data_IF_910279671332
#
_entry.id   IF_910279671332
#
_cell.length_a   1.000
_cell.length_b   1.000
_cell.length_c   1.000
_cell.angle_alpha   90.00
_cell.angle_beta   90.00
_cell.angle_gamma   90.00
#
_symmetry.space_group_name_H-M   'P 1'
#
loop_
_entity.id
_entity.type
_entity.pdbx_description
1 polymer ?
#
# COMPACT_ATOMS: atom_id res chain seq x y z
N UNK A 1 13.95 -10.36 -40.52
CA UNK A 1 13.17 -9.00 -39.57
C UNK A 1 14.12 -8.01 -39.83
N UNK A 2 15.03 -7.10 -39.95
CA UNK A 2 16.06 -6.18 -40.36
C UNK A 2 14.90 -5.58 -40.84
N UNK A 3 15.21 -6.31 -42.13
CA UNK A 3 14.76 -5.24 -43.86
C UNK A 3 13.70 -4.08 -43.56
N UNK A 4 12.46 -5.33 -42.67
CA UNK A 4 11.11 -4.81 -42.48
C UNK A 4 11.16 -3.67 -41.15
N UNK A 5 11.84 -4.12 -39.99
CA UNK A 5 11.80 -2.94 -39.13
C UNK A 5 12.86 -1.63 -39.40
N UNK A 6 13.79 -1.75 -40.12
CA UNK A 6 14.40 -0.49 -41.03
C UNK A 6 13.42 -0.15 -41.65
N UNK A 7 12.38 -0.16 -42.52
CA UNK A 7 11.27 0.26 -43.56
C UNK A 7 10.39 0.96 -42.56
N UNK A 8 10.35 0.52 -41.44
CA UNK A 8 9.23 0.63 -40.37
C UNK A 8 9.57 1.78 -39.92
N UNK A 9 10.94 1.76 -38.85
CA UNK A 9 11.62 2.77 -38.61
C UNK A 9 11.42 4.00 -39.41
N UNK A 10 12.05 3.86 -40.77
CA UNK A 10 12.04 5.52 -41.55
C UNK A 10 10.78 5.59 -41.45
N UNK A 11 9.67 4.94 -42.29
CA UNK A 11 8.24 5.27 -42.37
C UNK A 11 7.59 6.37 -41.19
N UNK A 12 8.31 5.98 -40.09
CA UNK A 12 7.76 7.03 -39.00
C UNK A 12 8.93 8.34 -38.71
N UNK A 13 10.12 8.19 -39.04
CA UNK A 13 10.74 9.50 -39.03
C UNK A 13 10.62 10.37 -40.27
N UNK A 14 9.98 9.78 -41.42
CA UNK A 14 9.47 10.58 -42.70
C UNK A 14 8.44 11.88 -42.08
N UNK A 15 7.56 10.75 -41.68
CA UNK A 15 6.04 11.51 -41.16
C UNK A 15 6.30 12.60 -39.91
N UNK A 16 7.34 12.99 -39.95
CA UNK A 16 7.77 13.87 -38.78
C UNK A 16 6.48 14.38 -37.74
N UNK A 17 5.29 14.93 -38.29
CA UNK A 17 4.43 15.95 -37.53
C UNK A 17 3.68 14.70 -36.94
N UNK A 18 2.97 14.31 -38.08
CA UNK A 18 2.02 12.87 -37.60
C UNK A 18 2.54 12.00 -36.28
N UNK A 19 4.04 11.59 -36.59
CA UNK A 19 4.39 10.55 -35.58
C UNK A 19 4.63 11.64 -34.07
N UNK A 20 4.84 12.58 -34.26
CA UNK A 20 5.57 13.37 -33.27
C UNK A 20 4.28 13.67 -32.06
N UNK A 21 2.90 14.48 -33.05
CA UNK A 21 1.61 14.04 -32.39
C UNK A 21 1.08 12.79 -31.22
N UNK A 22 1.06 12.06 -32.29
CA UNK A 22 0.34 10.40 -31.77
C UNK A 22 1.57 10.10 -30.64
N UNK A 23 2.99 9.80 -30.68
CA UNK A 23 3.98 9.69 -29.65
C UNK A 23 3.72 10.98 -28.69
N UNK A 24 3.54 11.90 -28.45
CA UNK A 24 3.26 12.89 -27.46
C UNK A 24 1.98 12.77 -26.61
N UNK A 25 0.40 12.03 -27.67
CA UNK A 25 -0.27 11.55 -27.23
C UNK A 25 -0.07 10.43 -26.16
N UNK A 26 0.55 9.51 -26.63
CA UNK A 26 0.80 7.78 -25.86
C UNK A 26 1.49 8.37 -25.47
N UNK A 27 2.85 9.17 -25.45
CA UNK A 27 3.76 9.10 -24.31
C UNK A 27 3.25 9.74 -23.02
N UNK A 28 2.41 10.82 -23.48
CA UNK A 28 1.76 11.55 -22.15
C UNK A 28 0.54 10.31 -21.32
N UNK A 29 0.13 10.02 -22.24
CA UNK A 29 -1.49 8.23 -21.40
C UNK A 29 -0.15 7.45 -20.94
N UNK A 30 0.84 7.45 -21.30
CA UNK A 30 1.79 6.33 -20.73
C UNK A 30 2.57 7.05 -19.71
N UNK A 31 2.85 8.23 -19.28
CA UNK A 31 3.47 8.95 -18.45
C UNK A 31 2.96 8.86 -17.39
N UNK A 32 1.09 9.18 -17.27
CA UNK A 32 0.30 9.66 -16.66
C UNK A 32 -0.66 8.25 -16.05
N UNK A 33 -0.17 6.95 -16.66
CA UNK A 33 -0.51 5.48 -16.19
C UNK A 33 0.99 5.16 -15.23
N UNK A 34 1.87 5.53 -15.77
CA UNK A 34 2.82 5.12 -14.64
C UNK A 34 3.42 5.58 -13.31
N UNK A 35 2.91 7.54 -13.30
CA UNK A 35 2.59 8.58 -11.81
C UNK A 35 1.24 7.49 -11.48
N UNK A 36 -0.01 6.75 -11.90
CA UNK A 36 -1.17 6.46 -11.07
C UNK A 36 -0.49 5.17 -10.18
N UNK A 37 0.56 4.33 -11.15
CA UNK A 37 0.71 2.86 -10.52
C UNK A 37 1.76 3.15 -10.05
N UNK A 38 2.41 4.45 -10.04
CA UNK A 38 3.70 4.43 -9.01
C UNK A 38 2.94 4.88 -7.68
N UNK A 39 1.89 5.64 -7.21
CA UNK A 39 1.12 6.13 -6.56
C UNK A 39 0.70 5.00 -5.59
N UNK A 40 -0.40 4.53 -6.88
CA UNK A 40 -0.80 3.24 -5.44
C UNK A 40 0.41 2.15 -5.06
N UNK A 41 1.55 1.99 -5.93
CA UNK A 41 2.30 1.22 -4.98
C UNK A 41 2.79 2.09 -3.87
N UNK A 42 3.11 2.97 -3.94
CA UNK A 42 3.76 4.24 -3.20
C UNK A 42 2.98 4.49 -2.09
N UNK A 43 1.21 4.76 -1.75
CA UNK A 43 0.29 4.23 -0.87
C UNK A 43 0.77 2.72 0.07
N UNK A 44 0.39 1.82 -1.28
CA UNK A 44 0.73 0.43 -0.73
C UNK A 44 1.84 0.12 0.47
N UNK A 45 3.03 0.48 -0.25
CA UNK A 45 4.52 0.08 0.89
C UNK A 45 4.38 0.94 2.21
N UNK A 46 3.57 2.70 1.89
CA UNK A 46 3.78 3.23 2.96
C UNK A 46 2.72 2.48 4.08
N UNK A 47 1.56 2.24 4.16
CA UNK A 47 0.61 1.78 4.15
C UNK A 47 1.22 0.01 5.07
N UNK A 48 1.73 -0.53 4.44
CA UNK A 48 2.69 -1.83 4.61
C UNK A 48 3.27 -1.67 6.00
N UNK A 49 4.49 -0.48 5.48
CA UNK A 49 5.32 -0.11 6.51
C UNK A 49 4.75 0.44 7.57
N UNK A 50 3.87 1.84 7.56
CA UNK A 50 3.52 2.67 8.71
C UNK A 50 2.30 1.20 9.50
N UNK A 51 1.42 0.34 9.57
CA UNK A 51 1.03 -1.08 9.96
C UNK A 51 1.70 -1.83 10.82
N UNK A 52 2.80 -2.21 9.74
CA UNK A 52 3.67 -3.34 10.50
C UNK A 52 4.92 -2.77 11.57
N UNK A 53 5.21 -1.43 11.43
CA UNK A 53 5.23 -0.58 12.73
C UNK A 53 4.48 -0.57 13.88
N UNK A 54 3.30 0.08 13.67
CA UNK A 54 2.76 0.60 15.01
C UNK A 54 1.60 -0.74 15.35
N UNK A 55 0.71 -1.86 14.38
CA UNK A 55 -0.20 -2.07 14.76
C UNK A 55 -0.21 -3.71 14.59
N UNK A 56 0.69 -4.41 13.33
CA UNK A 56 0.50 -5.86 12.96
C UNK A 56 1.93 -6.21 12.75
N UNK A 57 2.09 -7.57 13.18
CA UNK A 57 3.11 -8.07 12.05
C UNK A 57 3.05 -8.91 11.03
N UNK A 58 3.74 -9.65 10.36
CA UNK A 58 3.26 -9.97 8.97
C UNK A 58 2.26 -11.36 9.04
N UNK A 59 2.48 -11.96 10.58
CA UNK A 59 1.32 -12.63 10.65
C UNK A 59 1.09 -12.33 12.42
N UNK A 60 -0.30 -12.49 12.61
CA UNK A 60 -0.27 -12.20 14.36
C UNK A 60 -1.36 -13.08 14.70
N UNK A 61 -0.99 -13.72 15.98
CA UNK A 61 -1.41 -14.45 16.88
C UNK A 61 -2.59 -13.51 18.00
N UNK A 62 -3.32 -13.40 17.57
CA UNK A 62 -4.47 -12.65 18.24
C UNK A 62 -5.35 -13.34 19.55
N UNK A 63 -5.80 -13.07 20.88
CA UNK A 63 -6.56 -14.29 21.06
C UNK A 63 -7.63 -13.24 21.68
N UNK A 64 -8.94 -14.06 21.63
CA UNK A 64 -10.38 -13.62 22.44
C UNK A 64 -10.61 -14.21 23.77
N UNK A 65 -10.73 -13.52 24.34
CA UNK A 65 -11.01 -14.48 25.77
C UNK A 65 -12.20 -13.56 26.48
N UNK A 66 -12.88 -14.59 26.41
CA UNK A 66 -14.54 -14.30 27.22
C UNK A 66 -14.58 -15.04 29.07
N UNK A 67 -14.47 -13.90 29.33
CA UNK A 67 -14.85 -14.45 30.84
C UNK A 67 -16.52 -14.16 31.52
N UNK A 68 -17.42 -13.57 30.40
CA UNK A 68 -18.39 -14.08 30.38
C UNK A 68 -19.58 -13.78 29.05
N UNK A 69 -20.23 -14.35 28.38
CA UNK A 69 -21.35 -14.73 27.33
C UNK A 69 -21.12 -13.54 26.37
N UNK A 70 -21.16 -12.39 27.31
CA UNK A 70 -21.51 -11.11 26.58
C UNK A 70 -20.58 -10.25 26.21
N UNK A 71 -19.18 -10.66 26.87
CA UNK A 71 -18.28 -9.51 26.52
C UNK A 71 -17.05 -10.21 25.94
N UNK A 72 -16.00 -9.73 25.26
CA UNK A 72 -14.64 -10.31 24.87
C UNK A 72 -14.01 -9.55 25.05
N UNK A 73 -12.72 -10.10 25.39
CA UNK A 73 -11.26 -9.16 25.52
C UNK A 73 -9.95 -9.76 24.73
N UNK A 74 -9.34 -8.83 24.11
CA UNK A 74 -8.10 -8.74 23.39
C UNK A 74 -6.95 -9.40 24.10
N UNK A 75 -6.98 -10.59 24.96
CA UNK A 75 -6.11 -11.44 26.00
C UNK A 75 -5.93 -12.81 24.82
N UNK A 76 -4.28 -13.28 25.40
CA UNK A 76 -3.82 -14.43 24.76
C UNK A 76 -3.54 -14.91 26.17
N UNK A 77 -3.40 -15.92 26.99
CA UNK A 77 -3.28 -16.79 28.02
C UNK A 77 -1.89 -18.07 27.15
N UNK A 78 -0.88 -17.70 28.04
CA UNK A 78 0.09 -18.90 28.26
C UNK A 78 1.13 -18.36 26.97
N UNK A 79 1.19 -17.19 26.50
CA UNK A 79 2.21 -16.51 25.79
C UNK A 79 3.38 -16.90 25.64
N UNK A 80 4.38 -16.99 26.73
CA UNK A 80 5.08 -17.87 26.73
C UNK A 80 5.64 -19.09 25.78
N UNK A 81 4.73 -20.29 26.13
CA UNK A 81 4.38 -21.61 25.72
C UNK A 81 4.23 -21.58 23.75
N UNK A 82 3.24 -20.10 23.25
CA UNK A 82 2.93 -19.32 21.99
C UNK A 82 3.75 -19.25 21.92
N UNK A 83 4.63 -18.11 22.09
CA UNK A 83 5.77 -18.10 21.46
C UNK A 83 6.87 -19.10 20.80
N UNK A 84 6.90 -20.24 22.03
CA UNK A 84 7.42 -21.51 21.69
C UNK A 84 7.48 -22.00 20.50
N UNK A 85 5.74 -22.20 20.59
CA UNK A 85 5.15 -23.17 19.07
C UNK A 85 5.35 -22.20 17.82
N UNK A 86 4.81 -20.84 17.66
CA UNK A 86 5.20 -19.80 16.89
C UNK A 86 6.31 -20.00 16.17
N UNK A 87 7.79 -20.01 17.05
CA UNK A 87 9.36 -19.85 17.01
C UNK A 87 9.47 -21.22 16.05
N UNK A 88 9.13 -22.35 16.39
CA UNK A 88 9.26 -24.01 16.00
C UNK A 88 8.44 -24.24 14.48
N UNK A 89 7.64 -23.35 14.32
CA UNK A 89 6.37 -24.11 13.37
C UNK A 89 6.09 -22.76 12.10
N UNK A 90 7.21 -21.82 12.22
CA UNK A 90 7.20 -20.26 11.53
C UNK A 90 8.69 -20.58 10.67
N UNK A 91 9.22 -20.87 9.11
CA UNK A 91 10.26 -20.74 8.42
C UNK A 91 10.72 -18.96 8.05
N UNK A 92 11.42 -18.99 8.21
CA UNK A 92 11.93 -17.59 7.81
C UNK A 92 11.60 -16.21 8.86
N UNK A 93 11.53 -16.33 10.07
CA UNK A 93 11.67 -15.53 11.16
C UNK A 93 12.55 -14.73 10.80
N UNK A 94 12.56 -13.15 10.95
CA UNK A 94 12.93 -12.02 11.77
C UNK A 94 12.99 -12.20 13.13
N UNK A 95 11.77 -11.87 13.79
CA UNK A 95 11.74 -11.58 14.73
C UNK A 95 10.72 -11.86 15.78
N UNK A 96 9.99 -12.21 17.10
CA UNK A 96 8.74 -12.46 16.90
C UNK A 96 8.98 -11.45 18.34
N UNK A 97 8.07 -10.65 18.74
CA UNK A 97 7.69 -9.79 19.90
C UNK A 97 5.98 -10.28 20.18
N UNK A 98 5.79 -9.84 21.32
CA UNK A 98 4.23 -9.65 21.74
C UNK A 98 3.89 -8.42 22.77
N UNK A 99 2.53 -8.13 22.33
CA UNK A 99 2.05 -7.10 22.81
C UNK A 99 0.76 -7.04 23.69
N UNK A 100 0.92 -6.30 24.71
CA UNK A 100 -0.96 -6.26 25.28
C UNK A 100 -1.56 -5.05 24.58
N UNK A 101 -3.18 -5.62 24.22
CA UNK A 101 -3.85 -4.71 24.07
C UNK A 101 -5.16 -4.36 24.72
N UNK A 102 -5.18 -2.84 24.60
CA UNK A 102 -6.21 -2.40 25.27
C UNK A 102 -6.75 -0.99 25.03
N UNK A 103 -7.50 -0.65 25.82
CA UNK A 103 -7.99 0.87 25.41
C UNK A 103 -8.15 1.47 27.12
N UNK A 104 -8.05 3.33 26.57
CA UNK A 104 -8.40 4.10 28.04
C UNK A 104 -9.17 5.10 27.29
N UNK A 105 -9.78 5.60 28.18
CA UNK A 105 -9.90 7.51 28.49
C UNK A 105 -8.70 7.95 28.68
N UNK A 106 -7.44 8.79 28.23
CA UNK A 106 -6.67 9.92 28.34
C UNK A 106 -7.01 10.75 28.69
N UNK A 107 -6.84 11.03 30.31
CA UNK A 107 -7.30 12.75 30.87
C UNK A 107 -6.34 13.59 30.57
N UNK A 108 -6.11 14.65 30.31
CA UNK A 108 -5.11 16.02 30.72
C UNK A 108 -6.22 17.01 31.46
N UNK A 109 -5.56 18.04 32.10
CA UNK A 109 -6.10 19.31 32.32
C UNK A 109 -7.19 19.60 30.93
N UNK A 110 -6.52 20.07 30.42
CA UNK A 110 -7.16 20.55 29.01
C UNK A 110 -8.45 20.09 28.14
N UNK A 111 -8.01 18.30 28.21
CA UNK A 111 -9.39 17.46 27.19
C UNK A 111 -8.84 16.51 27.69
N UNK A 112 -9.92 15.21 26.88
CA UNK A 112 -9.62 14.33 26.97
C UNK A 112 -10.01 13.48 25.82
N UNK A 113 -9.10 12.33 25.54
CA UNK A 113 -9.27 11.29 24.48
C UNK A 113 -9.61 9.63 24.83
N UNK A 114 -10.21 9.01 23.80
CA UNK A 114 -10.08 7.59 24.28
C UNK A 114 -8.94 7.17 23.07
N UNK A 115 -7.76 6.28 23.94
CA UNK A 115 -6.79 5.75 22.86
C UNK A 115 -6.80 4.30 22.94
N UNK A 116 -6.33 3.21 21.89
CA UNK A 116 -5.86 2.27 22.00
C UNK A 116 -4.40 2.47 22.58
N UNK A 117 -4.36 1.55 23.60
CA UNK A 117 -3.43 1.84 24.66
C UNK A 117 -2.46 -0.04 23.77
N UNK A 118 -0.95 0.12 23.76
CA UNK A 118 0.01 -1.02 23.02
C UNK A 118 0.80 -1.23 24.20
N UNK A 119 0.69 -1.86 24.89
CA UNK A 119 1.81 -2.41 26.39
C UNK A 119 2.69 -2.86 25.75
N UNK A 120 4.02 -2.41 25.25
CA UNK A 120 5.29 -2.84 25.04
C UNK A 120 6.45 -3.15 25.98
N UNK A 121 7.41 -3.97 25.21
CA UNK A 121 9.00 -4.06 25.93
C UNK A 121 9.76 -3.34 24.91
N UNK A 122 10.02 -2.55 25.62
CA UNK A 122 11.59 -1.58 24.84
C UNK A 122 12.81 -2.18 24.44
N UNK A 123 12.85 -3.36 25.40
CA UNK A 123 13.89 -4.07 25.01
C UNK A 123 13.85 -5.26 23.93
N UNK A 124 13.02 -5.64 23.01
CA UNK A 124 12.54 -6.41 22.60
C UNK A 124 12.13 -5.94 21.37
N UNK A 125 11.90 -4.71 20.95
CA UNK A 125 11.12 -3.99 19.97
C UNK A 125 12.07 -2.75 19.24
N UNK A 126 13.09 -3.42 18.63
CA UNK A 126 14.23 -2.95 17.67
C UNK A 126 14.17 -2.26 16.98
N UNK A 127 12.99 -3.01 15.65
CA UNK A 127 12.42 -2.42 14.77
C UNK A 127 11.12 -1.73 14.61
N UNK A 128 10.71 -1.34 16.17
CA UNK A 128 9.98 -0.07 16.47
C UNK A 128 10.77 1.01 16.54
N UNK A 129 11.65 0.92 17.40
CA UNK A 129 12.59 1.88 18.01
C UNK A 129 13.43 2.63 16.96
N UNK A 130 13.97 1.79 15.63
CA UNK A 130 14.56 2.69 14.62
C UNK A 130 13.73 3.25 13.59
N UNK A 131 12.32 3.08 13.82
CA UNK A 131 11.27 3.36 12.58
C UNK A 131 10.33 4.88 13.00
N UNK A 132 10.10 4.48 14.45
CA UNK A 132 9.76 5.68 14.89
C UNK A 132 10.63 6.97 15.12
N UNK A 133 10.00 8.03 14.61
CA UNK A 133 11.02 9.38 15.01
C UNK A 133 10.07 10.26 16.12
N UNK A 134 10.80 10.95 16.59
CA UNK A 134 10.45 12.15 17.14
C UNK A 134 9.81 13.00 16.52
N UNK A 135 8.74 13.97 17.31
CA UNK A 135 8.42 15.05 16.47
C UNK A 135 9.00 16.24 17.37
N UNK A 136 9.34 17.43 16.32
CA UNK A 136 9.42 18.36 16.85
C UNK A 136 8.72 19.27 17.92
N UNK A 137 8.56 19.88 19.06
CA UNK A 137 7.67 20.58 19.60
C UNK A 137 6.47 21.87 18.31
N UNK A 138 7.43 22.14 17.77
CA UNK A 138 6.26 22.88 16.50
C UNK A 138 4.97 21.87 16.03
N UNK A 139 5.50 20.79 16.17
CA UNK A 139 4.00 20.10 15.34
C UNK A 139 2.89 19.50 16.87
N UNK A 140 3.19 19.53 18.09
CA UNK A 140 2.53 19.40 19.15
C UNK A 140 1.71 20.91 19.68
N UNK A 141 3.11 21.83 19.78
CA UNK A 141 3.01 23.12 20.35
C UNK A 141 2.84 24.41 19.98
N UNK A 142 1.69 25.42 19.91
CA UNK A 142 1.21 26.40 19.44
C UNK A 142 2.44 27.50 19.01
N UNK A 143 3.11 27.12 19.76
CA UNK A 143 4.72 28.16 20.35
C UNK A 143 6.00 26.96 20.03
N UNK A 144 5.54 26.31 19.71
CA UNK A 144 6.90 25.65 19.54
C UNK A 144 7.75 25.44 18.39
N UNK A 145 9.40 25.25 18.89
CA UNK A 145 10.54 25.48 17.79
C UNK A 145 10.78 24.17 17.53
N UNK A 146 11.84 24.05 16.99
CA UNK A 146 12.30 23.09 15.92
C UNK A 146 13.29 21.99 16.93
N UNK A 147 13.04 22.16 18.40
CA UNK A 147 13.88 21.18 18.73
C UNK A 147 12.82 19.94 19.41
N UNK A 148 13.72 19.33 19.35
CA UNK A 148 13.35 17.61 19.69
C UNK A 148 13.51 17.18 20.91
N UNK A 149 12.68 16.88 21.90
CA UNK A 149 12.66 16.58 23.21
C UNK A 149 12.39 15.23 23.83
N UNK A 150 12.39 14.59 24.88
CA UNK A 150 12.15 12.99 24.78
C UNK A 150 13.27 12.39 24.66
N UNK A 151 12.67 11.31 25.07
CA UNK A 151 13.38 9.88 24.94
C UNK A 151 12.39 8.84 24.80
N UNK A 152 12.56 8.34 23.67
CA UNK A 152 11.74 6.84 23.48
C UNK A 152 12.45 5.57 24.43
N UNK A 153 13.27 5.80 24.84
CA UNK A 153 14.22 4.53 26.01
C UNK A 153 13.47 4.76 26.84
N UNK A 154 12.98 5.93 27.54
CA UNK A 154 12.52 6.38 29.05
C UNK A 154 11.36 5.62 29.13
N UNK A 155 10.40 5.29 27.87
CA UNK A 155 9.27 4.27 27.76
C UNK A 155 9.62 3.16 28.73
N UNK A 156 11.07 2.96 28.82
CA UNK A 156 11.12 1.66 29.56
C UNK A 156 11.09 1.64 31.10
N UNK A 157 10.82 2.80 31.93
CA UNK A 157 10.34 3.60 33.26
C UNK A 157 8.86 3.13 33.25
N UNK A 158 8.65 2.40 34.23
CA UNK A 158 6.73 2.58 34.85
C UNK A 158 6.15 3.72 34.75
N UNK A 159 4.86 3.66 34.52
CA UNK A 159 4.37 5.08 34.36
C UNK A 159 4.62 5.88 33.55
N UNK A 160 5.17 5.60 32.35
CA UNK A 160 5.14 6.61 31.62
C UNK A 160 4.38 6.11 30.11
N UNK A 161 3.92 7.43 29.01
CA UNK A 161 3.29 7.23 27.67
C UNK A 161 4.37 7.71 26.99
N UNK A 162 4.10 7.36 25.71
CA UNK A 162 4.66 8.07 24.33
C UNK A 162 3.25 7.91 23.42
N UNK A 163 2.91 9.37 23.36
CA UNK A 163 1.60 9.90 22.32
C UNK A 163 2.58 10.63 20.96
N UNK A 164 1.69 10.29 20.21
CA UNK A 164 1.99 10.83 18.65
C UNK A 164 1.36 12.73 18.50
N UNK A 165 2.05 13.23 18.15
CA UNK A 165 2.14 14.90 18.14
C UNK A 165 0.63 15.32 17.65
N UNK A 166 -0.05 14.50 17.23
CA UNK A 166 -1.85 14.82 17.00
C UNK A 166 -2.46 14.72 18.13
N UNK A 167 -2.20 13.60 19.11
CA UNK A 167 -2.38 13.54 20.14
C UNK A 167 -2.20 14.25 21.49
N UNK A 168 -0.76 14.87 21.48
CA UNK A 168 -0.53 15.62 22.66
C UNK A 168 -0.69 17.00 22.31
N UNK A 169 -1.26 17.50 20.99
CA UNK A 169 -1.48 18.65 20.80
C UNK A 169 -3.32 18.74 21.17
N UNK A 170 -3.60 17.57 21.25
CA UNK A 170 -5.22 17.41 21.43
C UNK A 170 -5.40 17.39 22.81
N UNK A 171 -4.65 17.47 23.64
CA UNK A 171 -4.77 16.93 24.97
C UNK A 171 -3.73 17.82 25.40
N UNK A 172 -2.81 19.25 24.85
CA UNK A 172 -2.09 20.32 25.20
C UNK A 172 -1.50 20.14 25.66
N UNK A 173 -0.96 18.43 26.20
CA UNK A 173 0.40 18.27 26.76
C UNK A 173 2.05 18.56 26.15
N UNK A 174 2.94 18.71 27.20
CA UNK A 174 4.42 19.05 26.82
C UNK A 174 5.05 17.73 27.32
N UNK A 175 6.23 17.66 27.08
CA UNK A 175 7.14 16.40 27.37
C UNK A 175 7.11 16.51 28.81
N UNK A 176 7.09 15.76 29.67
CA UNK A 176 7.11 15.62 31.12
C UNK A 176 5.59 16.24 31.97
N UNK A 177 4.73 16.23 31.16
CA UNK A 177 3.55 16.66 32.31
C UNK A 177 3.25 15.35 32.33
N UNK A 178 2.11 14.72 33.01
CA UNK A 178 1.49 13.71 33.69
C UNK A 178 0.11 13.89 32.97
N UNK A 179 -0.89 12.95 32.81
CA UNK A 179 -2.14 12.69 32.24
C UNK A 179 -2.41 11.52 32.82
N UNK A 180 -3.80 11.51 33.03
CA UNK A 180 -4.47 9.68 33.27
C UNK A 180 -4.83 8.95 33.17
N UNK A 181 -4.66 7.96 33.01
CA UNK A 181 -5.36 7.18 32.32
C UNK A 181 -6.32 6.45 32.63
N UNK A 182 -7.47 6.29 32.05
CA UNK A 182 -8.92 5.41 33.13
C UNK A 182 -9.61 4.71 31.79
N UNK A 183 -9.37 3.19 32.46
CA UNK A 183 -9.67 2.15 32.01
C UNK A 183 -10.60 1.07 32.79
N UNK A 184 -11.27 0.16 31.94
CA UNK A 184 -12.17 -0.80 33.03
C UNK A 184 -12.13 -2.40 32.48
N UNK A 185 -11.49 -2.63 34.07
CA UNK A 185 -10.78 -3.84 33.90
C UNK A 185 -12.13 -5.13 33.62
N UNK A 186 -11.60 -5.99 33.29
CA UNK A 186 -12.71 -7.59 32.99
C UNK A 186 -13.62 -7.38 34.27
N UNK A 187 -13.55 -7.14 35.16
CA UNK A 187 -14.31 -7.31 36.88
C UNK A 187 -15.46 -6.04 36.13
N UNK A 188 -15.52 -5.34 35.34
CA UNK A 188 -15.83 -3.98 35.33
C UNK A 188 -16.14 -3.03 36.31
N UNK A 189 -14.71 -2.56 36.96
CA UNK A 189 -13.68 -2.14 37.83
C UNK A 189 -13.16 -1.03 36.95
N UNK A 190 -13.59 0.09 36.95
CA UNK A 190 -12.69 1.28 36.22
C UNK A 190 -11.54 1.73 37.24
N UNK A 191 -10.35 1.63 36.62
CA UNK A 191 -8.91 1.76 37.09
C UNK A 191 -8.66 3.12 36.57
N UNK A 192 -7.90 3.52 37.34
CA UNK A 192 -7.04 4.83 36.91
C UNK A 192 -5.44 4.86 37.14
N UNK A 193 -4.36 5.42 36.88
CA UNK A 193 -3.37 5.50 36.81
C UNK A 193 -2.88 6.75 36.12
N UNK A 194 -2.13 7.41 36.74
CA UNK A 194 -1.53 8.67 36.55
C UNK A 194 0.14 8.26 35.64
N UNK A 195 0.22 9.31 34.67
CA UNK A 195 1.37 8.37 33.63
C UNK A 195 2.33 9.49 33.00
N UNK A 196 3.25 9.21 33.00
CA UNK A 196 4.00 10.76 32.63
C UNK A 196 4.51 10.73 30.86
N UNK A 197 4.32 11.79 30.16
CA UNK A 197 4.44 12.08 28.88
C UNK A 197 6.20 12.16 28.58
N UNK A 198 6.93 10.97 28.26
CA UNK A 198 8.36 11.02 28.42
C UNK A 198 8.87 11.15 26.56
N UNK A 199 8.10 10.94 25.81
CA UNK A 199 8.19 11.11 24.27
C UNK A 199 6.82 11.29 23.67
N UNK A 200 7.05 11.95 22.56
CA UNK A 200 6.59 12.39 21.08
C UNK A 200 6.48 12.39 19.90
N UNK A 201 6.13 11.00 19.13
CA UNK A 201 6.33 10.68 18.29
C UNK A 201 5.60 11.30 16.83
N UNK A 202 6.56 11.75 15.71
CA UNK A 202 5.95 12.23 14.40
C UNK A 202 4.66 11.18 14.00
N UNK A 203 3.39 12.09 14.01
CA UNK A 203 2.00 11.13 13.31
C UNK A 203 2.57 10.18 11.83
N UNK A 204 2.20 9.02 11.79
CA UNK A 204 2.46 7.79 11.06
C UNK A 204 0.92 7.29 10.29
N UNK A 205 0.35 8.51 9.47
CA UNK A 205 -0.83 8.65 8.92
C UNK A 205 -2.31 8.63 9.81
N UNK A 206 -3.32 8.00 9.77
CA UNK A 206 -4.50 8.00 10.34
C UNK A 206 -4.36 7.20 11.67
N UNK A 207 -3.62 5.84 11.33
CA UNK A 207 -3.52 5.07 12.28
C UNK A 207 -2.77 5.57 14.13
N UNK A 208 -1.87 6.63 13.94
CA UNK A 208 -1.27 7.00 15.05
C UNK A 208 -1.60 7.57 15.81
N UNK A 209 -2.77 8.33 15.40
CA UNK A 209 -3.93 9.32 16.23
C UNK A 209 -4.94 8.40 17.15
N UNK A 210 -5.00 7.56 17.29
CA UNK A 210 -5.62 6.34 17.83
C UNK A 210 -4.93 5.70 19.16
N UNK A 211 -3.27 5.30 18.21
CA UNK A 211 -2.43 4.65 19.36
C UNK A 211 -1.52 4.97 20.39
N UNK A 212 -1.63 4.92 21.60
CA UNK A 212 -0.65 5.01 22.52
C UNK A 212 0.36 3.99 22.88
N UNK A 213 1.34 4.25 22.97
CA UNK A 213 2.57 3.25 23.97
C UNK A 213 2.68 3.69 24.94
N UNK A 214 3.08 2.29 25.86
CA UNK A 214 3.47 2.45 27.07
C UNK A 214 4.34 0.75 27.42
N UNK A 215 4.96 1.07 29.10
CA UNK A 215 4.90 -0.34 29.28
C UNK A 215 4.12 -1.48 29.13
N UNK A 216 4.40 -2.72 29.05
CA UNK A 216 3.28 -3.69 29.38
C UNK A 216 3.11 -3.77 30.99
N UNK A 217 3.93 -3.60 31.74
CA UNK A 217 4.11 -3.59 33.60
C UNK A 217 2.01 -2.64 33.58
N UNK A 218 2.16 -1.57 32.99
CA UNK A 218 1.58 -0.40 32.89
C UNK A 218 -0.27 -1.32 32.96
N UNK A 219 -0.15 -1.77 31.59
CA UNK A 219 -1.05 -2.40 30.99
C UNK A 219 -1.61 -3.28 31.83
N UNK A 220 -0.87 -4.07 33.04
CA UNK A 220 -1.28 -5.34 33.32
C UNK A 220 -1.80 -4.55 34.85
N UNK A 221 -1.04 -3.74 35.42
CA UNK A 221 -1.59 -3.17 36.60
C UNK A 221 -2.78 -2.80 36.38
N UNK A 222 -3.35 -1.57 35.41
CA UNK A 222 -4.46 -1.73 34.93
C UNK A 222 -5.50 -1.87 34.82
N UNK A 223 -5.32 -3.35 33.97
CA UNK A 223 -6.43 -4.40 33.83
C UNK A 223 -6.57 -5.57 34.78
N UNK A 224 -5.05 -5.86 35.87
CA UNK A 224 -4.80 -6.50 36.36
C UNK A 224 -4.89 -8.07 36.05
N UNK A 225 -3.72 -7.93 35.23
CA UNK A 225 -3.67 -9.16 34.31
C UNK A 225 -2.44 -9.92 34.62
N UNK A 226 -2.32 -11.35 34.50
CA UNK A 226 -0.90 -11.87 35.19
C UNK A 226 0.18 -11.56 33.88
N UNK A 227 0.97 -12.12 34.61
CA UNK A 227 2.64 -11.77 33.67
C UNK A 227 2.40 -12.64 32.56
N UNK A 228 1.83 -14.01 32.45
CA UNK A 228 1.85 -14.84 31.19
C UNK A 228 0.90 -14.42 30.57
N UNK A 229 -0.03 -13.40 30.67
CA UNK A 229 -1.12 -13.09 29.68
C UNK A 229 -0.37 -11.84 28.77
N UNK A 230 -0.53 -11.62 27.35
CA UNK A 230 -0.11 -10.89 26.48
C UNK A 230 -1.78 -10.59 25.58
N UNK A 231 -1.92 -9.76 24.56
CA UNK A 231 -3.05 -9.49 24.09
C UNK A 231 -2.99 -9.91 22.06
N UNK A 232 -1.68 -10.03 21.69
CA UNK A 232 -0.96 -10.70 20.67
C UNK A 232 0.12 -10.87 20.41
N UNK A 233 0.64 -11.66 19.56
CA UNK A 233 2.04 -12.37 18.92
C UNK A 233 2.36 -11.88 17.91
N UNK A 234 2.64 -11.30 17.68
CA UNK A 234 3.48 -10.33 16.21
C UNK A 234 4.60 -11.30 15.86
N UNK A 235 4.83 -11.58 14.31
CA UNK A 235 5.62 -12.39 13.95
C UNK A 235 5.78 -11.59 12.57
N UNK A 236 7.06 -11.46 12.56
CA UNK A 236 7.86 -10.64 11.58
C UNK A 236 8.67 -11.74 10.89
N UNK A 237 7.82 -12.10 9.49
CA UNK A 237 8.75 -13.00 8.70
C UNK A 237 10.24 -11.98 7.91
N UNK A 238 11.08 -12.23 7.28
CA UNK A 238 11.87 -11.63 6.26
C UNK A 238 11.33 -11.93 4.74
N UNK A 239 10.52 -12.36 4.49
CA UNK A 239 9.90 -12.17 3.13
C UNK A 239 8.11 -12.33 3.69
N UNK A 240 7.48 -10.83 3.29
CA UNK A 240 6.33 -10.67 4.35
C UNK A 240 5.23 -11.21 2.45
N UNK A 241 5.66 -11.80 1.21
CA UNK A 241 5.15 -12.57 0.82
C UNK A 241 4.36 -13.56 0.97
N UNK A 242 4.95 -14.26 2.25
CA UNK A 242 4.97 -15.54 2.63
C UNK A 242 4.19 -15.80 4.05
N UNK A 243 3.52 -14.67 4.36
CA UNK A 243 2.31 -14.40 5.69
C UNK A 243 1.24 -15.25 5.06
N UNK A 244 0.41 -15.70 4.13
CA UNK A 244 -0.56 -16.50 4.15
C UNK A 244 -0.32 -17.92 4.48
N UNK A 245 1.24 -18.38 3.90
CA UNK A 245 1.67 -19.66 4.31
C UNK A 245 2.07 -20.00 5.46
N UNK A 246 2.75 -19.09 6.09
CA UNK A 246 3.09 -19.33 7.26
C UNK A 246 1.94 -19.17 8.05
N UNK A 247 0.89 -18.53 8.01
CA UNK A 247 -0.34 -18.61 9.64
C UNK A 247 -0.99 -20.03 8.70
N UNK A 248 -1.27 -20.07 7.26
CA UNK A 248 -1.74 -22.23 7.51
C UNK A 248 -1.41 -22.62 8.28
N UNK A 249 0.36 -22.63 8.18
CA UNK A 249 1.06 -23.74 8.89
C UNK A 249 0.97 -23.50 10.22
N UNK A 250 0.67 -22.58 10.79
CA UNK A 250 0.62 -21.89 12.09
C UNK A 250 -0.88 -21.93 12.83
N UNK A 251 -2.10 -22.51 11.92
CA UNK A 251 -3.07 -22.83 12.41
C UNK A 251 -3.11 -24.28 12.18
N UNK A 252 -2.57 -25.06 11.58
CA UNK A 252 -2.34 -26.60 11.86
C UNK A 252 -1.36 -26.82 12.89
N UNK A 253 -0.35 -26.41 13.64
CA UNK A 253 0.81 -26.41 14.72
C UNK A 253 -0.27 -26.27 15.82
N UNK A 254 -1.01 -25.06 16.16
CA UNK A 254 -1.52 -24.91 16.87
C UNK A 254 -2.79 -25.75 17.47
N UNK A 255 -3.75 -25.65 16.31
CA UNK A 255 -4.59 -27.30 16.71
C UNK A 255 -3.99 -28.56 17.08
N UNK A 256 -2.98 -28.92 16.51
CA UNK A 256 -2.57 -29.90 16.73
C UNK A 256 -2.44 -29.82 18.56
N UNK A 257 -1.45 -28.92 18.97
CA UNK A 257 -1.25 -28.46 20.24
C UNK A 257 -2.32 -28.66 21.37
N UNK A 258 -3.67 -28.45 20.81
CA UNK A 258 -4.99 -28.22 21.68
C UNK A 258 -5.65 -26.23 22.09
N UNK A 259 -5.09 -26.01 21.08
CA UNK A 259 -5.44 -24.56 21.04
C UNK A 259 -6.68 -24.48 20.32
N UNK A 260 -7.67 -23.60 20.64
CA UNK A 260 -9.03 -23.66 19.90
C UNK A 260 -8.85 -22.22 18.85
N UNK A 261 -9.19 -22.29 17.40
CA UNK A 261 -8.93 -20.96 16.73
C UNK A 261 -10.09 -20.80 16.40
N UNK A 262 -10.06 -19.78 16.19
CA UNK A 262 -11.58 -18.64 15.45
C UNK A 262 -11.12 -19.47 13.85
N UNK A 263 -12.81 -19.24 13.32
CA UNK A 263 -12.27 -19.62 11.33
C UNK A 263 -11.96 -18.27 11.08
N UNK A 264 -10.99 -18.01 10.23
CA UNK A 264 -10.69 -17.36 9.93
C UNK A 264 -11.34 -16.25 8.77
N UNK A 265 -11.49 -15.18 9.21
CA UNK A 265 -12.24 -14.18 8.51
C UNK A 265 -11.24 -12.80 8.07
N UNK A 266 -10.92 -12.75 6.86
CA UNK A 266 -10.63 -11.86 6.45
C UNK A 266 -10.74 -10.25 6.57
N UNK A 267 -10.94 -10.03 8.04
CA UNK A 267 -11.29 -8.42 8.48
C UNK A 267 -10.14 -8.42 9.30
N UNK A 268 -10.08 -6.89 10.15
CA UNK A 268 -8.79 -6.75 11.29
C UNK A 268 -9.51 -7.42 12.84
N UNK A 269 -8.79 -7.69 13.86
CA UNK A 269 -8.75 -8.29 15.16
C UNK A 269 -9.77 -7.25 15.35
N UNK A 270 -9.69 -5.80 15.69
CA UNK A 270 -11.05 -5.31 16.38
C UNK A 270 -12.43 -5.35 15.63
N UNK A 271 -12.43 -5.45 14.56
CA UNK A 271 -13.98 -5.32 13.68
C UNK A 271 -14.59 -6.60 14.02
N UNK A 272 -13.79 -7.52 14.55
CA UNK A 272 -14.71 -9.02 14.90
C UNK A 272 -15.32 -8.89 16.13
N UNK A 273 -14.87 -7.88 17.29
CA UNK A 273 -15.55 -7.91 18.30
C UNK A 273 -16.87 -7.83 18.90
N UNK A 274 -17.69 -7.02 17.48
CA UNK A 274 -19.13 -7.21 18.11
C UNK A 274 -19.61 -8.66 17.44
N UNK A 275 -18.93 -9.21 16.95
CA UNK A 275 -19.49 -10.82 16.44
C UNK A 275 -19.11 -11.56 17.66
N UNK A 276 -18.05 -11.47 17.95
CA UNK A 276 -17.43 -12.90 18.61
C UNK A 276 -18.53 -12.57 20.03
N UNK A 277 -18.48 -11.33 20.77
CA UNK A 277 -19.48 -10.75 21.53
C UNK A 277 -20.53 -11.45 21.58
N UNK A 278 -21.15 -11.81 20.47
CA UNK A 278 -22.52 -12.28 20.41
C UNK A 278 -22.42 -13.81 20.18
N UNK A 279 -21.11 -14.60 20.11
CA UNK A 279 -20.80 -16.18 20.08
C UNK A 279 -21.19 -16.83 21.77
N UNK A 280 -21.43 -18.34 21.41
CA UNK A 280 -21.67 -18.74 23.11
C UNK A 280 -20.25 -19.60 23.35
N UNK A 281 -19.97 -19.00 23.99
CA UNK A 281 -18.73 -19.82 24.48
C UNK A 281 -17.73 -18.76 25.08
N UNK A 282 -16.88 -19.58 26.43
CA UNK A 282 -16.40 -19.25 27.05
C UNK A 282 -14.57 -19.56 27.22
N UNK A 283 -13.76 -18.86 27.78
CA UNK A 283 -12.19 -18.95 27.89
C UNK A 283 -11.53 -18.39 26.45
N UNK A 284 -10.31 -19.09 26.04
CA UNK A 284 -9.93 -18.44 24.93
C UNK A 284 -10.08 -18.97 23.65
N UNK A 285 -10.22 -18.11 22.58
CA UNK A 285 -9.98 -18.65 21.15
C UNK A 285 -8.81 -17.72 20.42
N UNK A 286 -7.77 -18.67 19.66
CA UNK A 286 -7.32 -17.68 18.88
C UNK A 286 -7.78 -17.04 17.57
N UNK A 287 -7.33 -16.35 17.30
CA UNK A 287 -7.31 -15.49 16.10
C UNK A 287 -6.29 -15.36 15.06
N UNK A 288 -5.86 -16.14 13.85
CA UNK A 288 -4.80 -15.55 13.20
C UNK A 288 -5.48 -14.50 12.23
N UNK A 289 -4.75 -13.49 12.08
CA UNK A 289 -4.62 -12.60 10.65
C UNK A 289 -3.70 -12.29 10.34
N UNK A 290 -3.20 -11.94 8.73
CA UNK A 290 -1.66 -11.35 8.76
C UNK A 290 -1.91 -10.01 8.64
N UNK A 291 -0.52 -9.21 7.90
CA UNK A 291 -1.32 -7.84 7.55
C UNK A 291 -2.35 -7.34 6.88
N UNK A 292 -2.40 -8.11 6.01
CA UNK A 292 -3.13 -7.92 4.58
C UNK A 292 -4.89 -7.93 5.12
N UNK A 293 -5.10 -8.82 6.26
CA UNK A 293 -6.22 -8.73 6.87
C UNK A 293 -6.54 -7.45 7.97
N UNK A 294 -5.38 -7.37 8.65
CA UNK A 294 -5.87 -6.25 10.15
C UNK A 294 -5.76 -4.84 8.74
N UNK A 295 -5.09 -4.56 7.59
CA UNK A 295 -5.32 -3.30 6.95
C UNK A 295 -6.71 -3.67 5.68
N UNK A 296 -7.65 -4.05 6.10
CA UNK A 296 -8.54 -4.78 5.41
C UNK A 296 -9.73 -3.40 5.02
N UNK A 297 -9.26 -2.89 5.93
CA UNK A 297 -10.40 -1.44 5.90
C UNK A 297 -9.97 0.04 5.49
N UNK A 298 -8.25 -0.45 4.76
CA UNK A 298 -7.38 -0.03 4.37
C UNK A 298 -7.87 -0.17 2.78
N UNK A 299 -7.36 -1.32 2.23
CA UNK A 299 -7.10 -1.85 1.34
C UNK A 299 -8.21 -1.16 -0.01
N UNK A 300 -9.82 -1.41 0.93
CA UNK A 300 -10.50 -0.66 -0.44
C UNK A 300 -10.43 0.58 -0.90
N UNK A 301 -9.40 1.55 -0.18
CA UNK A 301 -8.97 2.95 -0.54
C UNK A 301 -8.16 2.22 -1.75
N UNK A 302 -7.19 1.28 -1.68
CA UNK A 302 -6.31 1.56 -2.48
C UNK A 302 -6.96 0.65 -3.14
N UNK A 303 -7.65 -0.18 -3.38
CA UNK A 303 -8.61 -0.72 -4.47
C UNK A 303 -9.66 0.10 -4.95
N UNK A 304 -10.11 1.16 -4.49
CA UNK A 304 -10.98 1.67 -5.50
C UNK A 304 -9.92 3.49 -5.68
N UNK A 305 -8.67 3.63 -5.50
CA UNK A 305 -7.94 4.20 -6.35
C UNK A 305 -7.43 3.65 -7.82
N UNK A 306 -7.00 2.04 -7.31
CA UNK A 306 -6.81 1.63 -8.55
C UNK A 306 -8.02 1.32 -9.87
N UNK A 307 -9.11 1.36 -8.94
CA UNK A 307 -10.35 0.89 -10.39
C UNK A 307 -10.37 2.74 -10.80
N UNK A 308 -10.22 3.63 -9.98
CA UNK A 308 -10.78 4.83 -10.85
C UNK A 308 -9.23 5.17 -11.66
N UNK A 309 -8.21 4.51 -11.20
CA UNK A 309 -6.94 4.91 -12.11
C UNK A 309 -7.09 3.52 -13.63
N UNK A 310 -7.36 2.43 -13.51
CA UNK A 310 -8.22 1.62 -14.50
C UNK A 310 -9.39 2.28 -15.37
N UNK A 311 -10.29 2.54 -15.19
CA UNK A 311 -11.33 3.25 -15.75
C UNK A 311 -10.92 4.86 -16.38
N UNK A 312 -9.92 5.28 -15.65
CA UNK A 312 -9.25 6.63 -16.40
C UNK A 312 -8.43 6.34 -17.92
N UNK A 313 -7.70 4.97 -17.82
CA UNK A 313 -6.80 4.87 -17.97
C UNK A 313 -7.37 4.12 -19.51
N UNK A 314 -8.53 3.48 -19.08
CA UNK A 314 -9.37 3.22 -20.32
C UNK A 314 -10.11 3.76 -21.58
N UNK A 315 -10.26 4.78 -20.60
CA UNK A 315 -10.87 5.86 -21.49
C UNK A 315 -9.91 6.91 -22.29
N UNK A 316 -8.63 6.82 -21.62
CA UNK A 316 -7.42 7.26 -22.75
C UNK A 316 -6.98 6.03 -23.85
N UNK A 317 -7.08 5.07 -23.15
CA UNK A 317 -6.82 4.17 -24.45
C UNK A 317 -7.66 3.96 -25.85
N UNK A 318 -9.24 4.69 -25.16
CA UNK A 318 -10.34 4.23 -26.22
C UNK A 318 -9.69 5.38 -27.44
N UNK A 319 -9.35 6.70 -26.41
CA UNK A 319 -9.09 7.50 -27.51
C UNK A 319 -7.60 7.23 -28.20
N UNK A 320 -6.69 7.09 -27.83
CA UNK A 320 -5.84 6.90 -28.35
C UNK A 320 -6.39 5.57 -29.38
N UNK A 321 -6.63 4.83 -29.17
CA UNK A 321 -6.97 3.82 -30.58
C UNK A 321 -7.84 4.28 -31.47
N UNK A 322 -8.39 5.14 -31.23
CA UNK A 322 -9.27 6.12 -32.52
C UNK A 322 -8.37 6.76 -32.97
N UNK A 323 -7.37 7.42 -32.08
CA UNK A 323 -6.11 8.32 -32.98
C UNK A 323 -5.37 7.67 -33.92
N UNK A 324 -5.07 6.11 -33.37
CA UNK A 324 -4.38 5.93 -34.27
C UNK A 324 -4.76 5.00 -35.62
N UNK A 325 -6.23 4.39 -35.11
CA UNK A 325 -6.71 4.06 -35.77
C UNK A 325 -6.66 5.15 -37.64
N UNK A 326 -7.38 6.51 -37.36
CA UNK A 326 -7.42 7.67 -37.90
C UNK A 326 -6.57 7.96 -38.22
N UNK A 327 -5.05 7.67 -38.08
CA UNK A 327 -3.88 8.34 -38.55
C UNK A 327 -3.02 7.30 -39.46
N UNK A 328 -3.49 5.76 -39.32
CA UNK A 328 -3.26 4.58 -40.10
C UNK A 328 -4.23 4.88 -41.03
N UNK A 329 -5.38 4.85 -41.31
CA UNK A 329 -5.96 5.65 -42.24
C UNK A 329 -5.43 6.45 -43.65
N UNK A 330 -5.15 7.67 -42.99
CA UNK A 330 -4.25 8.71 -43.60
C UNK A 330 -3.07 8.39 -43.71
N UNK A 331 -2.17 7.59 -43.47
CA UNK A 331 -0.66 6.84 -43.76
C UNK A 331 -1.36 6.18 -45.13
N UNK A 332 -2.11 5.00 -44.71
CA UNK A 332 -2.48 3.83 -46.07
C UNK A 332 -2.93 5.35 -47.04
N UNK A 333 -3.60 6.01 -47.44
CA UNK A 333 -4.35 7.13 -48.32
C UNK A 333 -3.27 7.90 -48.66
N UNK A 334 -2.25 8.55 -47.70
CA UNK A 334 -0.96 8.96 -48.42
C UNK A 334 -0.34 8.59 -49.13
N UNK A 335 0.31 6.86 -48.67
CA UNK A 335 1.34 5.86 -49.26
C UNK A 335 0.26 4.56 -50.28
N UNK A 336 -0.86 5.60 -50.85
CA UNK A 336 -1.68 4.32 -51.80
C UNK A 336 -0.46 3.89 -52.99
N UNK A 337 0.04 4.41 -53.63
CA UNK A 337 0.99 4.16 -55.04
C UNK A 337 2.07 3.21 -54.22
N UNK A 338 2.49 4.16 -53.54
CA UNK A 338 3.85 3.02 -52.50
C UNK A 338 3.23 1.68 -52.51
N UNK A 339 2.09 1.51 -51.59
CA UNK A 339 2.19 0.05 -51.73
C UNK A 339 1.42 -0.37 -52.84
N UNK A 340 0.90 -0.12 -53.75
CA UNK A 340 0.46 -0.56 -55.20
C UNK A 340 2.20 -1.04 -55.60
N UNK A 341 2.60 -0.40 -55.97
CA UNK A 341 4.21 -0.22 -56.13
C UNK A 341 4.80 -1.47 -55.93
N UNK A 342 4.78 -1.62 -54.48
CA UNK A 342 5.49 -3.02 -53.20
C UNK A 342 4.52 -3.92 -53.92
N UNK A 343 2.81 -3.92 -54.07
CA UNK A 343 2.34 -5.12 -54.64
C UNK A 343 2.65 -5.57 -55.71
N UNK A 344 2.96 -4.52 -56.53
CA UNK A 344 3.41 -5.12 -58.19
C UNK A 344 4.66 -5.22 -58.39
N UNK A 345 5.54 -4.99 -57.92
CA UNK A 345 7.36 -5.68 -57.52
C UNK A 345 6.83 -7.05 -56.78
N UNK A 346 5.58 -7.64 -56.44
CA UNK A 346 5.76 -9.18 -55.38
C UNK A 346 5.80 -8.94 -54.12
N UNK A 347 5.17 -7.73 -53.56
CA UNK A 347 5.14 -8.55 -52.06
C UNK A 347 3.82 -8.96 -51.47
N UNK A 348 4.11 -9.82 -50.79
CA UNK A 348 2.71 -10.40 -50.83
C UNK A 348 1.58 -9.61 -49.18
N UNK A 349 0.63 -9.84 -49.64
CA UNK A 349 -0.41 -9.23 -48.20
C UNK A 349 -0.18 -9.52 -46.86
N UNK A 350 0.23 -10.37 -46.15
CA UNK A 350 0.78 -10.44 -45.15
C UNK A 350 2.34 -9.87 -45.12
N UNK A 351 2.89 -9.48 -45.93
CA UNK A 351 4.46 -8.90 -45.45
C UNK A 351 4.34 -7.10 -45.45
N UNK A 352 2.90 -6.61 -46.30
CA UNK A 352 2.43 -5.65 -46.40
C UNK A 352 2.03 -5.22 -44.77
N UNK A 353 0.75 -6.69 -44.52
CA UNK A 353 0.20 -5.99 -42.62
C UNK A 353 1.41 -6.39 -41.92
N UNK A 354 2.16 -7.30 -42.32
CA UNK A 354 3.78 -6.84 -40.76
C UNK A 354 4.46 -5.59 -41.22
N UNK A 355 4.42 -5.19 -41.84
CA UNK A 355 5.10 -3.78 -42.27
C UNK A 355 4.53 -2.49 -41.03
N UNK A 356 3.06 -2.30 -41.39
CA UNK A 356 2.36 -1.67 -40.67
C UNK A 356 1.36 -2.05 -39.86
N UNK A 357 1.90 -3.10 -38.78
CA UNK A 357 1.61 -3.85 -37.59
C UNK A 357 2.82 -3.21 -36.54
N UNK A 358 4.20 -3.32 -37.37
CA UNK A 358 5.44 -3.12 -36.76
C UNK A 358 5.56 -1.96 -36.79
N UNK A 359 5.26 -0.99 -37.66
CA UNK A 359 4.99 0.28 -37.67
C UNK A 359 4.34 1.13 -36.34
N UNK A 360 2.78 0.20 -36.25
CA UNK A 360 2.35 0.54 -35.16
C UNK A 360 3.33 0.40 -33.79
N UNK A 361 3.76 -1.15 -33.86
CA UNK A 361 4.50 -1.51 -32.55
C UNK A 361 5.65 -0.64 -31.78
N UNK A 362 6.29 -0.40 -33.00
CA UNK A 362 7.75 0.81 -32.88
C UNK A 362 7.04 2.06 -32.02
N UNK A 363 6.14 2.48 -33.24
CA UNK A 363 5.29 4.01 -32.32
C UNK A 363 4.62 3.93 -30.90
N UNK A 364 4.52 2.25 -30.96
CA UNK A 364 3.39 2.09 -29.60
C UNK A 364 4.66 1.89 -28.38
N UNK A 365 5.55 1.06 -28.78
CA UNK A 365 6.69 0.96 -27.75
C UNK A 365 7.88 2.01 -27.57
N UNK A 366 8.19 3.10 -28.69
CA UNK A 366 9.15 4.19 -28.57
C UNK A 366 8.11 5.22 -27.53
N UNK A 367 7.17 5.76 -27.57
CA UNK A 367 6.39 6.46 -26.97
C UNK A 367 5.77 6.00 -25.83
N UNK A 368 5.60 4.49 -25.26
CA UNK A 368 5.43 4.43 -24.19
C UNK A 368 6.93 4.13 -23.40
N UNK A 369 7.65 4.00 -23.85
CA UNK A 369 8.94 3.84 -23.30
C UNK A 369 9.52 5.60 -22.63
N UNK A 370 9.22 6.57 -23.75
CA UNK A 370 9.45 7.98 -23.57
C UNK A 370 8.80 8.40 -22.01
N UNK A 371 7.49 7.84 -22.17
CA UNK A 371 6.19 8.69 -21.66
C UNK A 371 6.43 7.64 -20.20
N UNK A 372 6.49 6.29 -20.21
CA UNK A 372 7.33 6.36 -18.60
C UNK A 372 8.49 6.06 -18.10
N UNK A 373 9.51 6.42 -18.81
CA UNK A 373 10.58 7.20 -18.37
C UNK A 373 10.21 8.57 -17.37
N UNK A 374 9.80 9.57 -18.84
CA UNK A 374 9.36 10.83 -18.35
C UNK A 374 8.37 10.39 -17.08
N UNK A 375 7.48 9.86 -16.64
CA UNK A 375 6.79 9.55 -15.69
C UNK A 375 7.45 9.33 -14.45
N UNK A 376 8.76 8.18 -14.87
CA UNK A 376 9.74 7.60 -13.63
C UNK A 376 10.26 8.60 -12.96
N UNK A 377 11.03 9.37 -13.98
CA UNK A 377 11.59 10.50 -13.46
C UNK A 377 10.70 11.35 -13.00
N UNK A 378 9.49 11.65 -13.14
CA UNK A 378 8.53 12.69 -12.11
C UNK A 378 8.75 12.35 -11.32
N UNK A 379 8.32 10.97 -11.25
CA UNK A 379 7.89 10.43 -9.58
C UNK A 379 9.41 10.44 -8.57
N UNK A 380 9.94 9.79 -9.58
CA UNK A 380 11.73 10.54 -8.39
C UNK A 380 11.62 11.69 -8.10
N UNK A 381 11.26 12.88 -8.76
CA UNK A 381 11.36 13.99 -8.71
C UNK A 381 10.20 14.39 -7.62
N UNK A 382 9.47 14.33 -7.55
CA UNK A 382 8.19 14.78 -6.55
C UNK A 382 8.98 13.88 -5.19
N UNK A 383 9.26 12.44 -5.48
CA UNK A 383 9.65 12.17 -3.80
C UNK A 383 10.33 13.08 -3.17
N UNK A 384 11.81 13.53 -4.20
CA UNK A 384 13.01 14.13 -3.67
C UNK A 384 12.61 15.13 -3.19
N UNK A 385 11.68 15.99 -3.34
CA UNK A 385 11.49 16.97 -3.10
C UNK A 385 9.81 17.05 -1.95
N UNK A 386 9.41 15.74 -1.15
CA UNK A 386 9.04 15.65 -0.32
C UNK A 386 7.74 16.34 0.13
N UNK A 387 6.86 16.24 -1.33
CA UNK A 387 5.71 17.64 -1.51
C UNK A 387 4.54 17.39 0.01
N UNK A 388 5.14 18.06 0.88
CA UNK A 388 3.60 17.78 2.03
C UNK A 388 2.39 17.76 1.84
N UNK A 389 1.11 17.03 2.13
CA UNK A 389 0.21 17.08 1.86
C UNK A 389 -0.73 18.29 2.60
N UNK A 390 -1.17 19.02 1.97
CA UNK A 390 -1.65 20.14 3.36
C UNK A 390 -2.97 20.09 3.39
N UNK A 391 -3.83 18.58 3.04
CA UNK A 391 -5.26 18.20 3.15
C UNK A 391 -5.44 16.87 4.14
N UNK A 392 -6.06 17.02 4.91
CA UNK A 392 -5.70 16.07 6.52
C UNK A 392 -6.56 14.50 5.67
N UNK A 393 -7.76 15.02 4.66
CA UNK A 393 -8.71 13.51 4.36
C UNK A 393 -7.42 12.79 3.14
N UNK A 394 -6.38 13.69 2.63
CA UNK A 394 -5.45 13.51 1.69
C UNK A 394 -4.32 12.44 2.87
N UNK A 395 -3.80 12.95 3.59
CA UNK A 395 -2.80 12.28 4.30
C UNK A 395 -3.55 10.92 5.18
N UNK A 396 -4.94 10.97 5.41
CA UNK A 396 -5.45 10.00 6.15
C UNK A 396 -5.40 9.03 5.14
N UNK A 397 -6.21 9.13 3.80
CA UNK A 397 -5.95 7.92 2.53
C UNK A 397 -4.41 8.11 2.02
N UNK A 398 -3.95 8.55 2.07
CA UNK A 398 -2.19 8.78 1.61
C UNK A 398 -1.86 7.81 3.11
N UNK A 399 -1.99 7.84 4.16
CA UNK A 399 -0.99 7.19 5.07
C UNK A 399 0.39 7.67 5.47
N UNK A 400 0.90 8.86 4.71
CA UNK A 400 1.70 9.67 4.93
C UNK A 400 1.38 11.22 4.84
N UNK A 401 2.44 12.39 5.55
CA UNK A 401 2.16 13.71 5.71
C UNK A 401 2.78 14.01 4.08
N UNK A 402 3.72 12.88 3.28
CA UNK A 402 4.00 13.59 2.07
C UNK A 402 4.00 12.49 1.12
N UNK A 403 4.01 12.81 -0.11
CA UNK A 403 3.59 12.31 -1.45
C UNK A 403 4.33 11.13 -1.37
N UNK A 404 4.48 9.65 -1.56
CA UNK A 404 5.00 8.70 -1.72
C UNK A 404 4.67 8.09 -3.15
N UNK A 405 5.48 8.28 -4.06
CA UNK A 405 5.82 7.12 -5.47
C UNK A 405 6.47 6.59 -5.87
N UNK A 406 5.90 5.02 -5.52
CA UNK A 406 7.29 3.92 -5.86
C UNK A 406 7.10 3.38 -7.34
N UNK A 407 7.68 3.50 -8.15
CA UNK A 407 8.42 3.01 -9.80
C UNK A 407 9.01 1.44 -9.52
N UNK A 408 8.17 0.36 -10.05
CA UNK A 408 8.66 -0.43 -9.85
C UNK A 408 9.12 -0.82 -11.59
N UNK A 409 10.03 -1.14 -11.66
CA UNK A 409 10.61 -1.91 -12.83
C UNK A 409 9.44 -3.02 -13.87
N UNK A 410 8.97 -3.57 -13.50
CA UNK A 410 8.06 -4.39 -13.69
C UNK A 410 7.06 -3.75 -14.56
N UNK A 411 6.24 -3.22 -13.38
CA UNK A 411 5.14 -2.34 -13.84
C UNK A 411 5.63 -1.14 -15.20
N UNK A 412 6.78 -0.45 -15.60
CA UNK A 412 7.60 -0.04 -16.28
C UNK A 412 7.44 -1.05 -17.92
N UNK A 413 7.93 -1.83 -17.38
CA UNK A 413 7.54 -3.27 -18.88
C UNK A 413 6.76 -3.35 -18.96
N UNK A 414 5.76 -3.80 -18.01
CA UNK A 414 4.47 -4.15 -18.21
C UNK A 414 2.88 -3.16 -19.10
N UNK A 415 3.90 -1.59 -18.61
CA UNK A 415 3.10 -0.44 -19.17
C UNK A 415 3.89 -0.35 -20.85
N UNK A 416 5.08 -0.79 -21.31
CA UNK A 416 5.48 -0.63 -22.56
C UNK A 416 5.20 -1.88 -23.67
N UNK A 417 4.98 -2.85 -22.57
CA UNK A 417 4.00 -4.11 -23.57
C UNK A 417 2.97 -3.88 -23.53
N UNK A 418 2.27 -3.39 -22.60
CA UNK A 418 0.63 -3.05 -22.85
C UNK A 418 0.15 -1.55 -24.40
N UNK A 419 0.83 -1.13 -24.33
CA UNK A 419 0.67 0.20 -24.98
C UNK A 419 1.32 -0.17 -26.45
N UNK A 420 2.21 -1.33 -26.70
CA UNK A 420 2.81 -1.38 -28.37
C UNK A 420 1.78 -2.78 -28.48
N UNK A 421 1.12 -3.39 -27.79
CA UNK A 421 -0.02 -4.60 -28.00
C UNK A 421 -1.59 -3.48 -28.41
N UNK A 422 -1.51 -2.42 -27.79
CA UNK A 422 -3.06 -1.49 -28.09
C UNK A 422 -2.31 -1.47 -29.27
N UNK A 423 -1.63 -0.44 -29.43
CA UNK A 423 -0.90 0.37 -30.48
C UNK A 423 -1.27 -0.63 -31.87
N UNK A 424 -0.28 -1.83 -31.75
CA UNK A 424 -0.86 -2.75 -32.85
C UNK A 424 -2.23 -3.10 -33.52
N UNK A 425 -3.09 -3.74 -32.09
CA UNK A 425 -4.30 -3.79 -32.11
C UNK A 425 -5.16 -2.99 -32.93
N UNK A 426 -4.66 -1.69 -32.52
CA UNK A 426 -5.43 -0.50 -33.31
C UNK A 426 -5.27 -0.28 -34.67
N UNK A 427 -4.18 -0.59 -34.92
CA UNK A 427 -3.33 -0.80 -36.34
C UNK A 427 -4.22 -1.37 -37.54
N UNK A 428 -4.20 -2.99 -36.85
CA UNK A 428 -4.52 -3.93 -37.43
C UNK A 428 -5.94 -3.99 -38.50
N UNK A 429 -7.04 -2.95 -38.22
CA UNK A 429 -7.77 -2.52 -39.22
C UNK A 429 -7.54 -2.50 -40.59
N UNK A 430 -6.85 -0.82 -40.00
CA UNK A 430 -6.17 0.10 -41.53
C UNK A 430 -5.07 -0.74 -42.21
N UNK A 431 -4.17 -1.48 -41.25
CA UNK A 431 -3.14 -2.42 -42.18
C UNK A 431 -4.11 -3.39 -42.73
N UNK A 432 -4.80 -4.10 -42.60
CA UNK A 432 -5.20 -5.20 -43.69
C UNK A 432 -6.13 -4.56 -44.36
N UNK A 433 -6.66 -3.52 -44.46
CA UNK A 433 -6.92 -2.63 -45.54
C UNK A 433 -6.32 -2.35 -46.72
N UNK A 434 -5.23 -1.87 -46.38
CA UNK A 434 -4.08 -1.60 -46.86
C UNK A 434 -3.22 -2.56 -47.73
N UNK A 435 -2.98 -3.39 -47.07
CA UNK A 435 -2.63 -4.96 -47.74
C UNK A 435 -3.37 -5.53 -48.81
N UNK A 436 -4.86 -5.29 -49.04
CA UNK A 436 -6.31 -5.75 -49.77
C UNK A 436 -6.34 -4.88 -50.80
N UNK A 437 -5.46 -3.69 -50.95
CA UNK A 437 -5.28 -2.92 -51.94
C UNK A 437 -5.06 -3.62 -53.36
N UNK A 438 -5.61 -3.34 -54.56
CA UNK A 438 -5.41 -3.95 -55.80
C UNK A 438 -4.62 -2.89 -56.28
N UNK A 439 -3.10 -3.66 -56.70
CA UNK A 439 -1.99 -2.86 -57.17
C UNK A 439 -2.73 -1.84 -58.21
N UNK A 440 -3.45 -2.79 -59.57
CA UNK A 440 -4.04 -1.69 -60.77
C UNK A 440 -4.91 -0.01 -60.40
N UNK A 441 -5.38 -0.38 -59.09
CA UNK A 441 -6.77 0.84 -58.87
C UNK A 441 -5.70 1.70 -57.91
N UNK A 442 -4.11 1.42 -57.22
CA UNK A 442 -3.44 1.63 -56.39
C UNK A 442 -3.06 2.99 -57.48
N UNK A 443 -2.29 2.06 -58.41
CA UNK A 443 -1.49 3.08 -59.28
C UNK A 443 -2.03 3.83 -60.15
N UNK A 444 -3.39 3.97 -60.52
CA UNK A 444 -4.35 4.79 -61.46
C UNK A 444 -5.36 5.76 -60.71
N UNK A 445 -4.98 5.81 -59.25
CA UNK A 445 -5.58 6.43 -58.70
C UNK A 445 -5.05 8.13 -58.28
N UNK A 446 -3.90 8.68 -59.28
CA UNK A 446 -3.74 10.04 -59.35
C UNK A 446 -3.92 10.30 -60.25
N UNK A 447 -5.56 10.85 -60.71
CA UNK A 447 -6.29 11.62 -60.94
C UNK A 447 -7.48 12.47 -60.55
#
# INVERSE_FOLDING_TARGET
MGMYFVMAWRNLVQAKRRTLLLSAALGFVSLFLVLLLALSQGVTDTMLRSSTVLYTGHVNVGGFYKAKATDAWPLVEDVANLRKIVDANTDDIDHVVDRLRGWAKLVSSTSSLYASLSGIDIAEEGAFLEKIQLAPERDYKKNGGDAILGRIEDLAQPNTIMLFAAQAKRLGLDIGDELTLSAESMGGTTNTMDVRLVAVAKDLGFMSNWNAYLPKSAIREMYQLADDISGVVLVYLRYPAQANLAMEKLRGALTARGYTLMDHQPASFWMKFESVAGEDWLGQRLDLTTWEDEVGMMKWAITALDSISFFLVAIMLLIIIIGIVNTMFIAVRERTNEIGTMRAVGMHRRQVLKLFLLEAALLGAGASAAGGICGALLATLLNAIEVPLGIDALRAVLMSDTLTLTVQPAQLIGTVLTFTIVAAVAAFWPAVRAARLVPVTAIHRAE
#
